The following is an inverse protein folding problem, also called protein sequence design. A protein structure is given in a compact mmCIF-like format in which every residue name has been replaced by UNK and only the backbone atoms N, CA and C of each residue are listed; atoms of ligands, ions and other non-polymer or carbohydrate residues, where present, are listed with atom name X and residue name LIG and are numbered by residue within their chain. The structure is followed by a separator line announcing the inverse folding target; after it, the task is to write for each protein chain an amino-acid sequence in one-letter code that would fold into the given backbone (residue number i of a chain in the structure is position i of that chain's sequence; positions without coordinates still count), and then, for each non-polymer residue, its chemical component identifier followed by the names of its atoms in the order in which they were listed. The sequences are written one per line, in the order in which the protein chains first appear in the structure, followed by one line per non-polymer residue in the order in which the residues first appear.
data_IF_085837306347
#
_entry.id   IF_085837306347
#
_cell.length_a   1.000
_cell.length_b   1.000
_cell.length_c   1.000
_cell.angle_alpha   90.00
_cell.angle_beta   90.00
_cell.angle_gamma   90.00
#
_symmetry.space_group_name_H-M   'P 1'
#
loop_
_entity.id
_entity.type
_entity.pdbx_description
1 polymer ?
#
# COMPACT_ATOMS: atom_id res chain seq x y z
N UNK A 1 10.18 8.38 -19.87
CA UNK A 1 9.62 7.99 -18.41
C UNK A 1 11.06 7.82 -18.07
N UNK A 2 11.74 8.92 -17.75
CA UNK A 2 13.23 9.16 -16.57
C UNK A 2 13.14 10.10 -16.10
N UNK A 3 12.49 11.07 -15.55
CA UNK A 3 12.69 12.25 -14.80
C UNK A 3 11.60 11.45 -13.42
N UNK A 4 10.58 11.30 -13.82
CA UNK A 4 9.68 10.87 -12.57
C UNK A 4 10.29 9.90 -11.28
N UNK A 5 10.77 8.78 -12.13
CA UNK A 5 12.03 8.07 -11.16
C UNK A 5 13.27 8.64 -10.22
N UNK A 6 13.76 9.63 -10.99
CA UNK A 6 14.92 10.35 -10.06
C UNK A 6 14.53 10.72 -9.16
N UNK A 7 13.38 11.48 -9.22
CA UNK A 7 12.79 12.17 -7.69
C UNK A 7 12.48 11.20 -6.95
N UNK A 8 11.50 10.33 -6.94
CA UNK A 8 11.11 9.02 -5.97
C UNK A 8 12.32 8.75 -5.55
N UNK A 9 13.07 8.07 -6.37
CA UNK A 9 14.39 7.41 -5.61
C UNK A 9 14.84 8.23 -4.75
N UNK A 10 15.72 9.49 -5.35
CA UNK A 10 16.03 10.66 -4.07
C UNK A 10 15.05 10.85 -2.82
N UNK A 11 13.99 10.57 -2.87
CA UNK A 11 12.95 10.55 -1.64
C UNK A 11 12.90 9.43 -0.59
N UNK A 12 13.64 8.19 -1.54
CA UNK A 12 13.43 6.82 -0.79
C UNK A 12 14.99 6.61 -0.16
N UNK A 13 16.08 7.38 -0.88
CA UNK A 13 17.41 7.34 -0.34
C UNK A 13 17.29 7.70 1.20
N UNK A 14 16.77 9.27 0.73
CA UNK A 14 16.59 10.53 2.09
C UNK A 14 15.96 9.16 3.10
N UNK A 15 14.60 8.85 3.03
CA UNK A 15 14.05 8.26 3.67
C UNK A 15 14.47 6.98 4.19
N UNK A 16 15.63 6.13 3.63
CA UNK A 16 16.19 4.88 3.98
C UNK A 16 17.47 5.52 4.82
N UNK A 17 17.76 7.10 4.89
CA UNK A 17 19.19 7.58 5.56
C UNK A 17 18.55 7.53 7.00
N UNK A 18 17.54 7.72 7.01
CA UNK A 18 17.04 8.89 8.78
C UNK A 18 17.10 7.62 9.83
N UNK A 19 17.50 8.37 10.80
CA UNK A 19 17.26 7.38 12.07
C UNK A 19 15.88 6.79 11.96
N UNK A 20 15.85 5.34 12.91
CA UNK A 20 14.72 4.77 13.23
C UNK A 20 13.40 5.34 13.42
N UNK A 21 13.67 6.62 14.69
CA UNK A 21 12.89 7.46 15.17
C UNK A 21 11.98 8.58 14.33
N UNK A 22 12.80 9.03 13.46
CA UNK A 22 12.75 9.99 12.30
C UNK A 22 11.86 9.22 10.96
N UNK A 23 12.03 7.74 11.03
CA UNK A 23 11.47 7.04 9.62
C UNK A 23 9.97 6.92 10.60
N UNK A 24 10.21 6.65 11.79
CA UNK A 24 8.90 6.31 12.11
C UNK A 24 7.73 7.68 12.53
N UNK A 25 8.21 9.08 12.42
CA UNK A 25 8.14 10.02 12.15
C UNK A 25 7.29 10.45 10.94
N UNK A 26 7.89 9.94 9.85
CA UNK A 26 7.35 10.49 8.85
C UNK A 26 6.07 9.17 8.38
N UNK A 27 6.23 7.76 9.05
CA UNK A 27 5.05 6.82 8.68
C UNK A 27 4.17 7.56 9.28
N UNK A 28 4.47 7.94 10.84
CA UNK A 28 3.01 8.56 10.77
C UNK A 28 2.27 10.05 10.41
N UNK A 29 3.15 10.44 10.05
CA UNK A 29 2.06 11.50 9.19
C UNK A 29 1.85 11.01 7.74
N UNK A 30 2.59 10.21 7.20
CA UNK A 30 1.56 9.22 6.35
C UNK A 30 0.59 8.83 6.54
N UNK A 31 0.74 7.81 7.76
CA UNK A 31 -0.54 7.41 7.97
C UNK A 31 -1.74 8.46 8.40
N UNK A 32 -1.32 9.31 8.98
CA UNK A 32 -2.63 10.71 9.06
C UNK A 32 -3.13 11.04 7.66
N UNK A 33 -2.68 10.88 6.27
CA UNK A 33 -3.17 11.16 5.22
C UNK A 33 -4.38 10.06 4.70
N UNK A 34 -5.38 10.47 4.54
CA UNK A 34 -6.53 9.67 4.58
C UNK A 34 -6.56 8.81 2.85
N UNK A 35 -6.23 9.52 2.19
CA UNK A 35 -5.91 8.99 0.59
C UNK A 35 -5.15 7.72 0.77
N UNK A 36 -3.95 8.09 1.66
CA UNK A 36 -2.48 7.15 1.67
C UNK A 36 -2.89 6.29 2.96
N UNK A 37 -3.78 6.78 3.67
CA UNK A 37 -4.03 5.15 4.51
C UNK A 37 -5.02 4.20 3.79
N UNK A 38 -5.79 4.89 2.75
CA UNK A 38 -7.20 3.95 2.06
C UNK A 38 -6.44 2.86 0.85
N UNK A 39 -5.37 3.91 0.19
CA UNK A 39 -4.86 2.89 -0.66
C UNK A 39 -3.73 1.67 0.15
N UNK A 40 -3.34 2.17 1.19
CA UNK A 40 -2.38 1.16 1.85
C UNK A 40 -3.14 0.36 2.07
N UNK A 41 -4.46 0.21 2.63
CA UNK A 41 -5.03 -1.00 3.11
C UNK A 41 -5.55 -1.64 2.21
N UNK A 42 -5.84 -1.03 1.07
CA UNK A 42 -6.17 -1.68 0.03
C UNK A 42 -4.99 -2.71 -0.50
N UNK A 43 -3.80 -2.69 -1.04
CA UNK A 43 -2.76 -3.31 -0.88
C UNK A 43 -2.52 -3.83 -0.14
N UNK A 44 -2.61 -4.33 1.13
CA UNK A 44 -2.17 -4.92 1.69
C UNK A 44 -3.17 -5.92 1.76
N UNK A 45 -4.74 -5.73 1.56
CA UNK A 45 -5.78 -6.65 1.45
C UNK A 45 -5.61 -7.37 0.22
N UNK A 46 -5.08 -6.82 -1.08
CA UNK A 46 -5.05 -7.18 -2.66
C UNK A 46 -3.53 -8.38 -1.98
N UNK A 47 -2.40 -8.09 -1.30
CA UNK A 47 -1.65 -8.67 -1.09
C UNK A 47 -1.84 -10.14 -0.59
N UNK A 48 -2.62 -9.91 0.82
CA UNK A 48 -3.27 -11.00 1.56
C UNK A 48 -4.09 -11.90 0.24
N UNK A 49 -5.02 -11.51 -0.08
CA UNK A 49 -5.55 -12.18 -1.49
C UNK A 49 -5.13 -13.00 -2.34
N UNK A 50 -3.53 -12.31 -2.62
CA UNK A 50 -2.71 -12.78 -4.06
C UNK A 50 -2.95 -14.05 -4.16
N UNK A 51 -2.72 -15.35 -3.34
CA UNK A 51 -2.59 -16.69 -3.71
C UNK A 51 -4.17 -17.03 -3.45
N UNK A 52 -4.94 -16.17 -3.08
CA UNK A 52 -6.46 -16.70 -3.36
C UNK A 52 -6.71 -17.39 -5.02
N UNK A 53 -7.43 -18.64 -5.15
CA UNK A 53 -7.69 -19.26 -5.88
C UNK A 53 -8.99 -18.40 -7.34
N UNK A 54 -8.65 -17.56 -8.12
CA UNK A 54 -9.50 -17.38 -8.68
C UNK A 54 -11.03 -17.89 -9.07
N UNK A 55 -11.63 -16.99 -8.57
CA UNK A 55 -13.37 -17.51 -8.59
C UNK A 55 -14.41 -17.00 -9.62
N UNK A 56 -15.16 -17.28 -9.97
CA UNK A 56 -16.30 -16.48 -10.44
C UNK A 56 -17.09 -15.86 -9.79
N UNK A 57 -17.49 -14.64 -10.38
CA UNK A 57 -18.15 -13.89 -9.32
C UNK A 57 -19.71 -13.90 -8.82
N UNK A 58 -20.33 -15.07 -10.18
CA UNK A 58 -21.33 -15.80 -9.89
C UNK A 58 -21.33 -16.32 -8.46
N UNK A 59 -20.37 -16.97 -8.36
CA UNK A 59 -20.20 -18.17 -7.28
C UNK A 59 -20.19 -17.34 -6.02
N UNK A 60 -19.05 -16.28 -5.91
CA UNK A 60 -18.80 -15.52 -4.87
C UNK A 60 -20.20 -14.86 -4.31
N UNK A 61 -21.04 -13.86 -4.78
CA UNK A 61 -22.29 -13.69 -4.51
C UNK A 61 -23.15 -14.48 -4.13
N UNK A 62 -23.13 -15.84 -4.42
CA UNK A 62 -24.02 -16.96 -3.89
C UNK A 62 -23.45 -16.96 -2.51
N UNK A 63 -21.98 -16.88 -2.28
CA UNK A 63 -21.86 -17.52 -0.89
C UNK A 63 -21.93 -16.08 0.13
N UNK A 64 -22.23 -15.25 -0.46
CA UNK A 64 -22.35 -13.88 0.00
C UNK A 64 -23.74 -13.61 0.95
N UNK A 65 -24.72 -14.18 0.06
CA UNK A 65 -25.80 -13.99 0.57
C UNK A 65 -26.80 -15.35 1.25
N UNK A 66 -25.72 -16.28 1.85
CA UNK A 66 -26.13 -17.22 2.42
C UNK A 66 -25.62 -16.66 4.01
#
# INVERSE_FOLDING_TARGET
MVAMDAKAEVFWMAFKSLPKKERLSVIERLLKDKEFKEDLIDIAILEQRYEEPSRPLASYIAEKKS
#
